data_IF_118741837121
#
_entry.id   IF_118741837121
#
_cell.length_a   1.000
_cell.length_b   1.000
_cell.length_c   1.000
_cell.angle_alpha   90.00
_cell.angle_beta   90.00
_cell.angle_gamma   90.00
#
_symmetry.space_group_name_H-M   'P 1'
#
loop_
_entity.id
_entity.type
_entity.pdbx_description
1 polymer ?
#
# COMPACT_ATOMS: atom_id res chain seq x y z
N UNK A 1 6.33 9.23 -30.32
CA UNK A 1 6.48 8.87 -29.18
C UNK A 1 5.25 7.56 -28.26
N UNK A 2 5.78 7.24 -27.43
CA UNK A 2 5.25 6.01 -26.79
C UNK A 2 4.09 6.60 -25.82
N UNK A 3 2.21 6.49 -26.28
CA UNK A 3 1.34 6.77 -25.53
C UNK A 3 1.62 6.87 -23.88
N UNK A 4 1.55 7.50 -23.52
CA UNK A 4 1.45 6.85 -21.58
C UNK A 4 0.32 6.51 -21.38
N UNK A 5 -0.39 5.15 -20.94
CA UNK A 5 -1.33 4.87 -20.61
C UNK A 5 -1.91 4.60 -18.89
N UNK A 6 -2.49 5.13 -18.48
CA UNK A 6 -3.05 5.87 -16.80
C UNK A 6 -2.60 4.18 -16.22
N UNK A 7 -1.99 4.35 -15.08
CA UNK A 7 -2.31 3.32 -14.30
C UNK A 7 -3.97 2.40 -14.03
N UNK A 8 -3.79 1.26 -13.73
CA UNK A 8 -5.53 0.54 -13.86
C UNK A 8 -5.45 0.94 -12.07
N UNK A 9 -6.40 0.54 -11.72
CA UNK A 9 -6.93 0.09 -10.04
C UNK A 9 -6.28 -0.93 -9.56
N UNK A 10 -5.99 -0.70 -8.05
CA UNK A 10 -5.71 -1.52 -7.10
C UNK A 10 -6.53 -1.69 -6.25
N UNK A 11 -6.73 -3.26 -5.81
CA UNK A 11 -7.40 -3.71 -4.77
C UNK A 11 -6.83 -3.41 -3.19
N UNK A 12 -7.14 -2.77 -1.95
CA UNK A 12 -6.80 -3.31 -0.87
C UNK A 12 -7.02 -3.70 0.12
N UNK A 13 -6.90 -4.51 1.14
CA UNK A 13 -7.58 -4.78 2.41
C UNK A 13 -6.91 -4.52 3.34
N UNK A 14 -7.43 -3.62 4.35
CA UNK A 14 -8.78 -3.45 4.30
C UNK A 14 -9.10 -1.78 3.32
N UNK A 15 -10.22 -1.85 2.50
CA UNK A 15 -10.42 -1.20 1.32
C UNK A 15 -9.85 0.30 1.73
N UNK A 16 -10.32 1.06 2.51
CA UNK A 16 -10.79 2.49 2.97
C UNK A 16 -10.24 3.16 3.86
N UNK A 17 -10.45 2.22 4.83
CA UNK A 17 -9.73 2.64 6.32
C UNK A 17 -8.81 1.62 6.92
N UNK A 18 -7.93 1.51 7.77
CA UNK A 18 -7.21 0.74 9.00
C UNK A 18 -7.46 1.94 10.00
N UNK A 19 -8.16 0.53 10.95
CA UNK A 19 -8.12 0.66 12.91
C UNK A 19 -7.07 0.10 13.49
N UNK A 20 -6.67 1.21 14.80
CA UNK A 20 -5.30 0.46 15.31
C UNK A 20 -6.15 0.79 16.37
N UNK A 21 -6.32 -0.50 16.74
CA UNK A 21 -7.40 -0.74 18.67
C UNK A 21 -5.97 -0.85 19.58
N UNK A 22 -6.47 -0.38 20.92
CA UNK A 22 -5.85 -0.39 22.61
C UNK A 22 -5.58 -1.85 22.52
N UNK A 23 -4.76 -2.09 23.18
CA UNK A 23 -3.71 -1.18 24.24
C UNK A 23 -2.35 -0.36 23.16
N UNK A 24 -2.49 0.98 23.34
CA UNK A 24 -1.41 1.51 22.51
C UNK A 24 -0.06 1.49 23.34
N UNK A 25 0.80 0.57 24.61
CA UNK A 25 1.87 0.83 25.45
C UNK A 25 2.55 -0.45 24.92
N UNK A 26 2.33 -1.07 23.85
CA UNK A 26 3.30 -1.44 22.93
C UNK A 26 3.75 -1.53 21.28
N UNK A 27 4.47 -1.90 20.54
CA UNK A 27 4.20 -1.40 19.02
C UNK A 27 3.32 -2.90 18.20
N UNK A 28 2.72 -2.18 17.52
CA UNK A 28 1.74 -3.21 17.07
C UNK A 28 1.50 -2.78 15.15
N UNK A 29 1.77 -3.94 14.85
CA UNK A 29 2.46 -4.16 13.07
C UNK A 29 0.85 -4.56 12.37
N UNK A 30 0.34 -4.25 11.86
CA UNK A 30 -0.94 -4.48 11.37
C UNK A 30 -0.43 -4.73 9.57
N UNK A 31 -1.36 -5.70 9.17
CA UNK A 31 -0.63 -6.19 7.04
C UNK A 31 -1.90 -5.75 6.57
N UNK A 32 -1.52 -4.70 5.63
CA UNK A 32 -2.43 -4.47 4.74
C UNK A 32 -2.25 -5.02 3.08
N UNK A 33 -3.54 -5.66 2.92
CA UNK A 33 -2.67 -6.91 1.44
C UNK A 33 -3.05 -5.87 0.28
N UNK A 34 -2.37 -5.57 -0.62
CA UNK A 34 -2.41 -4.47 -1.76
C UNK A 34 -2.56 -5.55 -2.88
N UNK A 35 -3.24 -5.34 -3.77
CA UNK A 35 -3.40 -6.15 -4.84
C UNK A 35 -3.62 -5.22 -6.28
N UNK A 36 -2.28 -5.72 -7.30
CA UNK A 36 -2.27 -5.45 -8.79
C UNK A 36 -3.71 -5.66 -9.57
N UNK A 37 -4.44 -5.49 -9.60
CA UNK A 37 -6.28 -5.54 -10.28
C UNK A 37 -6.15 -5.26 -12.04
N UNK A 38 -4.45 -4.51 -12.05
CA UNK A 38 -4.48 -3.99 -13.78
C UNK A 38 -3.63 -5.07 -14.75
N UNK A 39 -4.14 -4.99 -16.28
CA UNK A 39 -3.18 -5.88 -16.76
C UNK A 39 -1.73 -5.38 -16.74
N UNK A 40 -1.59 -4.55 -16.10
CA UNK A 40 0.58 -4.07 -16.33
C UNK A 40 0.45 -3.98 -14.90
N UNK A 41 2.61 -4.34 -14.72
CA UNK A 41 2.80 -3.84 -13.89
C UNK A 41 2.85 -2.83 -13.56
N UNK A 42 3.00 -2.60 -12.09
CA UNK A 42 3.09 -0.99 -11.73
C UNK A 42 4.24 -1.09 -10.31
N UNK A 43 4.71 0.36 -10.63
CA UNK A 43 5.69 0.18 -9.13
C UNK A 43 3.97 1.28 -8.10
N UNK A 44 5.16 1.05 -6.78
CA UNK A 44 4.09 1.33 -5.87
C UNK A 44 5.07 2.01 -4.74
N UNK A 45 4.44 3.05 -3.92
CA UNK A 45 5.22 3.84 -3.04
C UNK A 45 4.26 4.02 -1.80
N UNK A 46 4.42 3.95 -0.42
CA UNK A 46 3.27 3.82 0.35
C UNK A 46 3.83 5.54 1.36
N UNK A 47 3.10 5.84 1.48
CA UNK A 47 3.86 7.30 2.35
C UNK A 47 2.72 6.92 3.74
N UNK A 48 3.07 7.89 5.27
CA UNK A 48 2.64 8.04 6.12
C UNK A 48 2.69 9.39 6.61
N UNK A 49 1.48 10.26 6.78
CA UNK A 49 1.60 11.37 7.62
C UNK A 49 2.71 11.70 8.79
N UNK A 50 2.98 10.94 9.40
CA UNK A 50 3.83 10.64 10.60
C UNK A 50 4.83 9.70 10.56
N UNK A 51 5.64 9.73 10.02
CA UNK A 51 6.73 9.03 9.91
C UNK A 51 7.92 8.53 10.98
N UNK A 52 7.63 9.44 12.29
CA UNK A 52 9.09 8.93 13.93
C UNK A 52 7.58 7.75 14.39
N UNK A 53 6.23 7.98 13.94
CA UNK A 53 5.32 6.86 15.07
C UNK A 53 4.82 5.79 13.30
N UNK A 54 4.31 5.63 12.50
CA UNK A 54 4.12 4.95 11.81
C UNK A 54 5.34 4.43 10.87
N UNK A 55 5.50 3.13 10.44
CA UNK A 55 6.80 2.73 9.81
C UNK A 55 5.72 1.35 8.87
N UNK A 56 6.37 1.78 7.55
CA UNK A 56 5.62 0.44 6.82
C UNK A 56 7.19 -0.15 5.77
N UNK A 57 6.86 -1.40 5.92
CA UNK A 57 7.86 -1.95 5.58
C UNK A 57 6.69 -3.19 4.17
N UNK A 58 7.61 -3.85 3.34
CA UNK A 58 7.88 -2.57 2.39
C UNK A 58 7.49 -1.54 1.94
N UNK A 59 8.32 0.12 1.88
CA UNK A 59 7.90 0.82 1.76
C UNK A 59 7.36 1.35 0.18
N UNK A 60 8.38 0.71 -0.86
CA UNK A 60 8.04 0.81 -1.70
C UNK A 60 8.39 -0.97 -2.75
N UNK A 61 8.20 -0.89 -3.90
CA UNK A 61 8.33 -1.92 -5.45
C UNK A 61 7.61 -1.93 -6.13
N UNK A 62 7.50 -2.99 -6.56
CA UNK A 62 6.97 -3.33 -7.71
C UNK A 62 6.03 -4.62 -8.11
N UNK A 63 4.87 -4.44 -8.50
CA UNK A 63 3.47 -5.24 -8.23
C UNK A 63 3.52 -5.83 -9.72
N UNK A 64 3.21 -7.21 -10.25
CA UNK A 64 3.05 -7.76 -11.22
C UNK A 64 1.65 -7.87 -11.51
N UNK A 65 0.93 -7.60 -12.57
CA UNK A 65 -0.48 -8.13 -12.94
C UNK A 65 -0.79 -9.66 -12.08
N UNK A 66 -1.92 -9.83 -11.34
CA UNK A 66 -2.66 -10.50 -10.50
C UNK A 66 -2.55 -11.83 -11.82
#
# INVERSE_FOLDING_TARGET
MAQSVPPGDIATQPNAKIVFNAPYDDKHTYHIKVINSSARRIGYGIKTTNMKRLGVDPPCGVLDPK
#
